data_IF_529684767784
#
_entry.id   IF_529684767784
#
_cell.length_a   1.000
_cell.length_b   1.000
_cell.length_c   1.000
_cell.angle_alpha   90.00
_cell.angle_beta   90.00
_cell.angle_gamma   90.00
#
_symmetry.space_group_name_H-M   'P 1'
#
loop_
_entity.id
_entity.type
_entity.pdbx_description
1 polymer ?
#
# COMPACT_ATOMS: atom_id res chain seq x y z
N UNK A 1 5.50 -63.30 -23.58
CA UNK A 1 5.13 -62.18 -22.37
C UNK A 1 5.13 -60.41 -23.17
N UNK A 2 4.05 -59.90 -23.33
CA UNK A 2 3.65 -58.47 -23.99
C UNK A 2 4.52 -57.84 -22.82
N UNK A 3 5.90 -57.15 -23.10
CA UNK A 3 6.23 -56.24 -22.70
C UNK A 3 5.43 -55.20 -22.44
N UNK A 4 4.93 -54.98 -21.17
CA UNK A 4 4.08 -53.66 -21.05
C UNK A 4 4.86 -52.68 -20.80
N UNK A 5 5.40 -51.29 -22.06
CA UNK A 5 6.15 -50.56 -21.77
C UNK A 5 5.58 -49.73 -20.52
N UNK A 6 6.39 -49.33 -19.78
CA UNK A 6 6.22 -48.05 -18.61
C UNK A 6 5.52 -47.08 -18.82
N UNK A 7 3.87 -46.95 -18.34
CA UNK A 7 3.52 -45.68 -19.06
C UNK A 7 3.97 -44.21 -18.29
N UNK A 8 4.81 -43.51 -19.57
CA UNK A 8 4.90 -42.40 -19.21
C UNK A 8 4.00 -41.40 -19.33
N UNK A 9 4.15 -40.60 -17.92
CA UNK A 9 3.38 -39.27 -17.89
C UNK A 9 3.60 -38.67 -19.36
N UNK A 10 4.85 -38.78 -19.93
CA UNK A 10 4.95 -37.84 -21.27
C UNK A 10 4.09 -38.32 -22.55
N UNK A 11 3.65 -39.48 -21.88
CA UNK A 11 2.26 -40.35 -23.14
C UNK A 11 1.07 -39.42 -23.43
N UNK A 12 0.59 -38.36 -22.34
CA UNK A 12 -0.91 -38.12 -21.87
C UNK A 12 -0.69 -36.55 -22.74
N UNK A 13 -1.98 -35.99 -23.00
CA UNK A 13 -2.60 -35.41 -23.72
C UNK A 13 -2.19 -33.52 -22.79
N UNK A 14 -1.58 -32.61 -23.43
CA UNK A 14 -1.39 -31.28 -22.93
C UNK A 14 -2.48 -30.48 -22.11
N UNK A 15 -3.91 -30.78 -22.11
CA UNK A 15 -4.81 -30.78 -21.06
C UNK A 15 -5.15 -31.29 -19.58
N UNK A 16 -4.42 -32.55 -20.33
CA UNK A 16 -4.33 -33.59 -18.64
C UNK A 16 -3.03 -32.89 -18.10
N UNK A 17 -1.88 -32.88 -18.48
CA UNK A 17 -0.71 -32.30 -18.09
C UNK A 17 -1.00 -31.26 -17.21
N UNK A 18 -1.70 -30.06 -17.98
CA UNK A 18 -1.46 -28.75 -17.13
C UNK A 18 -2.46 -28.82 -15.97
N UNK A 19 -3.95 -29.91 -16.34
CA UNK A 19 -4.74 -30.36 -14.79
C UNK A 19 -3.62 -30.89 -13.72
N UNK A 20 -2.26 -31.73 -14.26
CA UNK A 20 -1.68 -31.97 -12.59
C UNK A 20 -0.85 -30.89 -12.64
N UNK A 21 -0.38 -30.39 -13.05
CA UNK A 21 0.94 -29.28 -13.17
C UNK A 21 -0.10 -28.19 -12.32
N UNK A 22 -1.27 -27.68 -12.30
CA UNK A 22 -1.74 -26.64 -11.86
C UNK A 22 -1.93 -27.34 -10.37
N UNK A 23 -2.37 -28.67 -9.96
CA UNK A 23 -1.96 -28.95 -8.47
C UNK A 23 -0.65 -28.74 -7.65
N UNK A 24 0.38 -28.60 -8.79
CA UNK A 24 1.87 -28.99 -8.20
C UNK A 24 1.78 -27.84 -7.03
N UNK A 25 2.69 -27.85 -6.21
CA UNK A 25 3.41 -26.77 -5.53
C UNK A 25 4.55 -25.68 -6.20
N UNK A 26 4.44 -24.71 -6.18
CA UNK A 26 4.99 -23.73 -7.05
C UNK A 26 6.71 -23.52 -7.31
N UNK A 27 7.09 -24.57 -6.10
CA UNK A 27 8.51 -24.92 -6.09
C UNK A 27 8.70 -25.79 -7.38
N UNK A 28 7.84 -27.28 -7.43
CA UNK A 28 7.51 -28.07 -8.47
C UNK A 28 7.62 -27.52 -9.43
N UNK A 29 7.00 -26.78 -9.93
CA UNK A 29 6.47 -26.30 -11.15
C UNK A 29 7.76 -25.64 -11.44
N UNK A 30 8.62 -24.45 -10.43
CA UNK A 30 9.74 -23.94 -11.39
C UNK A 30 10.50 -25.07 -11.58
N UNK A 31 11.63 -25.23 -10.30
CA UNK A 31 12.35 -26.15 -9.67
C UNK A 31 12.53 -27.33 -10.93
N UNK A 32 11.35 -27.98 -11.05
CA UNK A 32 11.06 -28.77 -10.94
C UNK A 32 10.83 -29.46 -12.77
N UNK A 33 9.09 -28.95 -12.83
CA UNK A 33 8.90 -29.21 -14.06
C UNK A 33 9.14 -28.71 -15.23
N UNK A 34 9.83 -27.19 -15.24
CA UNK A 34 9.94 -26.23 -16.33
C UNK A 34 11.37 -26.57 -16.87
N UNK A 35 12.28 -27.35 -16.01
CA UNK A 35 13.29 -27.71 -15.99
C UNK A 35 13.56 -29.18 -16.62
N UNK A 36 12.69 -30.05 -16.23
CA UNK A 36 12.56 -31.66 -16.71
C UNK A 36 12.95 -31.68 -18.40
N UNK A 37 11.66 -31.27 -19.15
CA UNK A 37 11.23 -31.55 -20.53
C UNK A 37 11.19 -30.78 -21.38
N UNK A 38 11.42 -30.13 -22.44
CA UNK A 38 11.23 -29.14 -23.35
C UNK A 38 9.32 -29.10 -23.65
N UNK A 39 8.93 -30.03 -23.46
CA UNK A 39 7.36 -30.44 -23.76
C UNK A 39 6.58 -29.50 -22.35
N UNK A 40 6.74 -30.10 -21.39
CA UNK A 40 6.71 -29.32 -20.00
C UNK A 40 7.39 -27.74 -19.82
N UNK A 41 8.11 -27.77 -20.10
CA UNK A 41 8.42 -26.40 -19.94
C UNK A 41 7.65 -25.45 -21.03
N UNK A 42 7.81 -25.59 -21.88
CA UNK A 42 6.37 -25.21 -23.10
C UNK A 42 4.73 -25.16 -22.52
N UNK A 43 4.47 -26.10 -21.69
CA UNK A 43 3.01 -26.12 -21.24
C UNK A 43 2.96 -25.53 -20.34
N UNK A 44 4.14 -24.56 -19.58
CA UNK A 44 4.33 -24.00 -18.14
C UNK A 44 4.15 -22.49 -18.83
N UNK A 45 5.11 -22.34 -19.48
CA UNK A 45 5.10 -21.29 -20.08
C UNK A 45 4.32 -20.46 -20.92
N UNK A 46 3.26 -21.13 -21.92
CA UNK A 46 2.32 -20.73 -22.46
C UNK A 46 1.05 -20.39 -20.91
N UNK A 47 1.33 -21.34 -20.12
CA UNK A 47 -0.18 -20.93 -19.06
C UNK A 47 0.32 -20.58 -17.67
N UNK A 48 1.02 -19.66 -17.93
CA UNK A 48 1.74 -19.09 -16.62
C UNK A 48 0.61 -18.31 -15.84
N UNK A 49 -0.36 -17.60 -16.49
CA UNK A 49 -1.42 -16.46 -15.78
C UNK A 49 -1.72 -17.61 -15.19
N UNK A 50 -2.36 -18.70 -15.51
CA UNK A 50 -3.25 -19.48 -14.92
C UNK A 50 -2.95 -20.58 -14.27
N UNK A 51 -1.22 -20.58 -14.06
CA UNK A 51 -0.47 -21.34 -12.63
C UNK A 51 -0.58 -20.44 -11.28
N UNK A 52 0.36 -22.00 -10.33
CA UNK A 52 0.38 -21.10 -8.94
C UNK A 52 1.61 -20.51 -9.23
N UNK A 53 2.00 -19.08 -9.36
CA UNK A 53 2.94 -18.23 -9.01
C UNK A 53 3.79 -18.08 -7.38
N UNK A 54 4.99 -17.88 -7.89
CA UNK A 54 5.53 -16.76 -6.46
C UNK A 54 4.60 -15.75 -6.08
N UNK A 55 4.28 -15.78 -4.90
CA UNK A 55 4.59 -14.33 -4.99
C UNK A 55 5.28 -13.64 -4.10
N UNK A 56 5.86 -12.02 -4.82
CA UNK A 56 7.05 -11.64 -4.38
C UNK A 56 6.07 -10.02 -3.92
N UNK A 57 7.17 -9.36 -2.87
CA UNK A 57 7.29 -8.28 -2.67
C UNK A 57 8.14 -7.34 -3.64
N UNK A 58 7.98 -6.23 -4.11
CA UNK A 58 8.86 -5.33 -4.99
C UNK A 58 9.25 -4.02 -4.30
N UNK A 59 10.69 -3.34 -3.77
CA UNK A 59 11.23 -2.27 -3.33
C UNK A 59 11.73 -2.15 -4.60
N UNK A 60 10.98 -0.66 -5.23
CA UNK A 60 11.63 0.18 -6.07
C UNK A 60 11.84 1.38 -4.98
N UNK A 61 13.67 1.70 -5.55
CA UNK A 61 14.14 2.59 -5.41
C UNK A 61 14.74 3.65 -6.08
N UNK A 62 14.28 4.46 -6.01
CA UNK A 62 14.68 5.72 -6.81
C UNK A 62 15.64 6.77 -6.67
N UNK A 63 17.01 7.30 -6.66
CA UNK A 63 17.65 7.98 -6.33
C UNK A 63 18.07 9.14 -8.04
N UNK A 64 17.16 10.27 -7.75
CA UNK A 64 17.05 11.17 -8.58
C UNK A 64 17.65 12.04 -7.85
N UNK A 65 19.00 12.44 -8.56
CA UNK A 65 20.31 13.34 -8.41
C UNK A 65 19.98 14.92 -9.18
N UNK A 66 19.58 15.03 -9.71
CA UNK A 66 19.51 16.45 -11.14
C UNK A 66 18.42 16.89 -11.35
N UNK A 67 18.06 18.77 -11.19
CA UNK A 67 16.99 19.29 -11.99
C UNK A 67 16.18 19.30 -13.41
N UNK A 68 17.07 18.24 -14.10
CA UNK A 68 16.72 18.39 -15.63
C UNK A 68 15.04 17.83 -16.24
N UNK A 69 14.76 18.23 -17.13
CA UNK A 69 13.40 17.98 -17.79
C UNK A 69 13.29 16.66 -18.76
N UNK A 70 14.22 15.89 -18.56
CA UNK A 70 14.24 14.70 -19.77
C UNK A 70 15.53 13.96 -19.20
N UNK A 71 15.12 12.59 -19.76
CA UNK A 71 15.96 11.22 -19.43
C UNK A 71 17.61 11.84 -20.29
N UNK A 72 18.19 11.62 -19.95
CA UNK A 72 19.58 11.60 -20.80
C UNK A 72 20.32 10.87 -20.75
N UNK A 73 21.02 10.21 -22.16
CA UNK A 73 21.32 9.31 -22.28
C UNK A 73 22.89 8.82 -22.11
N UNK A 74 23.26 9.49 -21.16
CA UNK A 74 25.04 9.77 -20.31
C UNK A 74 25.06 9.13 -19.09
N UNK A 75 23.91 8.36 -18.70
CA UNK A 75 23.95 7.81 -17.29
C UNK A 75 23.68 8.52 -16.47
N UNK A 76 23.55 10.09 -16.50
CA UNK A 76 23.28 10.78 -15.30
C UNK A 76 21.73 10.65 -14.72
N UNK A 77 20.80 9.80 -15.10
CA UNK A 77 19.52 9.45 -14.93
C UNK A 77 19.47 9.07 -13.15
N UNK A 78 18.06 9.09 -13.45
CA UNK A 78 17.67 8.61 -11.76
C UNK A 78 18.05 6.95 -11.39
N UNK A 79 18.75 6.73 -10.48
CA UNK A 79 19.53 5.36 -10.57
C UNK A 79 18.02 4.68 -10.04
N UNK A 80 17.23 4.00 -11.23
CA UNK A 80 15.76 2.82 -10.42
C UNK A 80 16.43 1.60 -10.77
N UNK A 81 16.40 1.14 -9.18
CA UNK A 81 17.12 -0.49 -8.54
C UNK A 81 15.53 -0.97 -7.96
N UNK A 82 15.35 -2.35 -8.60
CA UNK A 82 13.83 -2.95 -8.31
C UNK A 82 14.67 -4.36 -7.23
N UNK A 83 14.18 -4.24 -6.29
CA UNK A 83 14.69 -5.81 -5.23
C UNK A 83 13.26 -6.67 -4.89
N UNK A 84 13.25 -7.89 -5.48
CA UNK A 84 11.87 -8.98 -5.45
C UNK A 84 12.11 -9.65 -4.19
N UNK A 85 11.83 -9.70 -3.64
CA UNK A 85 11.90 -10.69 -2.09
C UNK A 85 10.44 -11.88 -2.58
N UNK A 86 10.54 -13.19 -2.59
CA UNK A 86 10.03 -13.86 -2.47
C UNK A 86 9.06 -14.55 -1.28
N UNK A 87 7.79 -14.69 -1.02
CA UNK A 87 7.63 -15.08 0.37
C UNK A 87 6.46 -16.35 0.24
N UNK A 88 6.73 -17.18 1.73
CA UNK A 88 5.23 -18.14 1.48
C UNK A 88 4.61 -17.81 2.88
N UNK A 89 3.22 -17.94 2.04
CA UNK A 89 2.09 -17.69 2.69
C UNK A 89 1.80 -18.53 3.91
N UNK A 90 2.05 -19.88 3.92
CA UNK A 90 2.42 -20.96 4.49
C UNK A 90 3.03 -20.43 5.99
N UNK A 91 3.56 -19.32 6.47
CA UNK A 91 4.53 -19.57 7.49
C UNK A 91 3.36 -18.16 8.13
N UNK A 92 3.81 -18.63 9.76
CA UNK A 92 2.67 -17.97 10.54
C UNK A 92 2.46 -16.14 10.31
N UNK A 93 4.18 -15.82 10.22
CA UNK A 93 4.19 -14.50 10.08
C UNK A 93 4.09 -13.50 8.83
N UNK A 94 3.11 -14.23 7.93
CA UNK A 94 2.77 -13.73 6.75
C UNK A 94 2.01 -12.53 7.01
N UNK A 95 0.93 -12.29 7.83
CA UNK A 95 0.07 -11.55 8.06
C UNK A 95 0.73 -10.14 8.29
N UNK A 96 2.09 -10.19 9.53
CA UNK A 96 2.70 -9.31 9.73
C UNK A 96 3.58 -8.57 8.77
N UNK A 97 4.20 -9.79 8.36
CA UNK A 97 5.84 -9.25 7.30
C UNK A 97 4.61 -8.74 5.95
N UNK A 98 3.01 -8.87 5.34
CA UNK A 98 2.12 -8.39 4.57
C UNK A 98 1.88 -6.95 4.67
N UNK A 99 1.70 -6.48 6.03
CA UNK A 99 1.43 -5.29 6.51
C UNK A 99 2.41 -4.47 6.32
N UNK A 100 3.23 -4.74 7.01
CA UNK A 100 4.43 -3.45 6.95
C UNK A 100 4.96 -3.19 6.55
N UNK A 101 5.20 -3.71 4.72
CA UNK A 101 6.13 -3.51 3.51
C UNK A 101 7.34 -3.17 3.92
N UNK A 102 7.76 -4.42 4.62
CA UNK A 102 8.73 -4.26 5.30
C UNK A 102 9.65 -5.72 6.06
N UNK A 103 10.94 -6.05 5.64
CA UNK A 103 11.71 -6.75 6.35
C UNK A 103 11.26 -8.09 6.72
N UNK A 104 11.29 -9.05 6.36
CA UNK A 104 11.25 -10.13 6.58
C UNK A 104 10.88 -10.92 5.48
N UNK A 105 12.60 -11.43 5.12
CA UNK A 105 13.14 -12.09 4.04
C UNK A 105 12.71 -13.47 4.41
N UNK A 106 12.10 -14.70 4.02
CA UNK A 106 12.34 -16.16 3.81
C UNK A 106 13.73 -16.18 3.86
N UNK A 107 14.59 -16.66 5.03
CA UNK A 107 15.69 -17.19 4.86
C UNK A 107 16.60 -17.74 3.82
N UNK A 108 15.36 -18.86 3.09
CA UNK A 108 15.30 -19.67 2.02
C UNK A 108 15.60 -18.90 0.66
N UNK A 109 15.14 -17.49 0.60
CA UNK A 109 14.80 -17.02 -0.48
C UNK A 109 16.12 -15.68 -0.47
N UNK A 110 16.65 -15.57 -1.32
CA UNK A 110 17.60 -14.11 -1.69
C UNK A 110 17.20 -13.35 -2.41
N UNK A 111 17.06 -12.01 -2.21
CA UNK A 111 16.52 -11.03 -2.88
C UNK A 111 17.43 -10.99 -4.07
N UNK A 112 16.59 -10.73 -5.32
CA UNK A 112 16.89 -9.99 -6.89
C UNK A 112 17.04 -9.01 -6.90
N UNK A 113 18.02 -8.27 -7.06
CA UNK A 113 18.48 -7.31 -7.18
C UNK A 113 18.37 -7.35 -8.71
N UNK A 114 17.69 -6.25 -9.78
CA UNK A 114 17.38 -5.57 -10.73
C UNK A 114 17.88 -4.15 -11.10
N UNK A 115 18.99 -4.03 -11.68
CA UNK A 115 19.02 -2.41 -12.27
C UNK A 115 18.46 -2.16 -13.88
N UNK A 116 17.88 -1.33 -14.16
CA UNK A 116 17.14 -1.37 -14.80
C UNK A 116 17.80 0.34 -16.03
N UNK A 117 18.60 -0.15 -17.17
CA UNK A 117 19.33 1.09 -17.47
C UNK A 117 18.59 1.62 -18.85
N UNK A 118 18.47 3.36 -19.37
CA UNK A 118 17.57 3.34 -20.50
C UNK A 118 18.10 2.99 -21.81
N UNK A 119 18.90 2.06 -21.95
CA UNK A 119 19.19 1.29 -22.89
C UNK A 119 18.72 -0.06 -23.05
N UNK A 120 17.59 -0.25 -22.36
CA UNK A 120 16.87 -1.25 -21.94
C UNK A 120 17.77 -2.71 -21.87
N UNK A 121 18.77 -2.39 -21.19
CA UNK A 121 19.51 -3.62 -20.42
C UNK A 121 19.74 -4.02 -19.11
N UNK A 122 19.12 -4.89 -18.74
CA UNK A 122 18.74 -5.52 -17.56
C UNK A 122 20.08 -6.02 -16.43
N UNK A 123 20.58 -5.12 -15.29
CA UNK A 123 21.56 -6.17 -14.51
C UNK A 123 20.99 -6.74 -13.57
N UNK A 124 21.54 -7.74 -12.94
CA UNK A 124 20.76 -8.60 -12.17
C UNK A 124 21.78 -9.13 -11.47
N UNK A 125 21.39 -9.42 -10.09
CA UNK A 125 22.29 -10.04 -8.75
C UNK A 125 21.56 -10.58 -7.49
N UNK A 126 22.29 -11.80 -7.15
CA UNK A 126 21.76 -11.73 -5.43
C UNK A 126 22.96 -11.75 -4.87
N UNK A 127 22.29 -11.84 -3.58
CA UNK A 127 23.49 -11.98 -2.30
C UNK A 127 23.57 -13.21 -2.27
N UNK A 128 24.73 -13.73 -1.66
CA UNK A 128 25.11 -15.21 -1.56
C UNK A 128 26.35 -15.17 -1.13
N UNK A 129 26.16 -15.11 0.76
CA UNK A 129 27.14 -15.34 1.56
C UNK A 129 27.86 -14.25 1.82
N UNK A 130 27.10 -13.26 1.16
CA UNK A 130 28.06 -11.29 1.64
C UNK A 130 28.57 -10.93 0.11
N UNK A 131 28.22 -11.72 -0.71
CA UNK A 131 29.02 -11.34 -2.17
C UNK A 131 27.69 -11.28 -3.13
N UNK A 132 27.72 -10.41 -4.46
CA UNK A 132 27.14 -10.50 -5.09
C UNK A 132 27.24 -10.71 -6.62
N UNK A 133 26.04 -12.11 -6.61
CA UNK A 133 26.44 -12.45 -7.58
C UNK A 133 26.21 -12.29 -9.16
N UNK A 134 26.17 -11.86 -9.41
CA UNK A 134 25.85 -11.13 -11.09
C UNK A 134 24.65 -12.78 -11.98
N UNK A 135 23.39 -12.53 -12.09
CA UNK A 135 22.61 -13.17 -12.78
C UNK A 135 22.18 -12.84 -14.38
N UNK A 136 22.48 -13.67 -15.33
CA UNK A 136 22.63 -13.42 -17.07
C UNK A 136 21.00 -12.87 -17.11
N UNK A 137 20.69 -12.23 -18.12
CA UNK A 137 19.32 -11.35 -18.28
C UNK A 137 18.65 -12.36 -19.24
N UNK A 138 18.27 -12.97 -19.58
CA UNK A 138 17.64 -14.16 -19.84
C UNK A 138 17.04 -14.90 -18.55
N UNK A 139 17.70 -15.26 -17.58
CA UNK A 139 17.29 -16.09 -16.08
C UNK A 139 17.05 -15.58 -15.53
N UNK A 140 17.71 -13.80 -15.26
CA UNK A 140 16.26 -12.78 -14.34
C UNK A 140 15.22 -12.81 -15.04
N UNK A 141 14.84 -12.65 -16.41
CA UNK A 141 13.58 -12.33 -17.44
C UNK A 141 12.90 -13.87 -16.56
N UNK A 142 13.51 -14.99 -17.12
CA UNK A 142 12.66 -16.13 -16.84
C UNK A 142 12.43 -16.44 -15.10
N UNK A 143 13.08 -16.18 -14.51
CA UNK A 143 12.82 -15.78 -12.43
C UNK A 143 11.86 -14.79 -12.39
N UNK A 144 11.34 -13.45 -13.27
CA UNK A 144 10.68 -12.55 -13.04
C UNK A 144 8.85 -13.11 -13.68
N UNK A 145 9.23 -14.15 -14.90
CA UNK A 145 8.03 -14.29 -15.31
C UNK A 145 7.20 -15.03 -14.31
N UNK A 146 7.91 -15.97 -13.57
CA UNK A 146 7.32 -16.78 -12.66
C UNK A 146 6.80 -15.92 -11.38
N UNK A 147 7.19 -15.15 -11.09
CA UNK A 147 6.31 -14.05 -9.72
C UNK A 147 5.03 -13.33 -10.17
N UNK A 148 4.82 -13.32 -9.03
CA UNK A 148 3.21 -12.70 -8.98
C UNK A 148 3.40 -11.45 -7.88
N UNK A 149 3.82 -10.06 -8.45
CA UNK A 149 3.68 -9.15 -7.25
C UNK A 149 2.36 -8.53 -6.67
N UNK A 150 2.92 -8.75 -5.34
CA UNK A 150 1.96 -8.35 -4.69
C UNK A 150 1.73 -7.02 -3.74
N UNK A 151 2.87 -6.97 -3.07
CA UNK A 151 3.09 -5.44 -2.66
C UNK A 151 4.20 -4.85 -3.41
N UNK A 152 3.84 -3.53 -3.40
CA UNK A 152 5.17 -2.76 -3.90
C UNK A 152 5.41 -1.26 -3.08
N UNK A 153 6.85 -1.15 -2.39
CA UNK A 153 7.52 -0.16 -1.76
C UNK A 153 7.96 0.46 -2.70
N UNK A 154 7.76 1.93 -3.08
CA UNK A 154 8.50 2.58 -3.79
C UNK A 154 9.06 3.44 -2.70
N UNK A 155 10.72 4.14 -3.00
CA UNK A 155 11.13 4.88 -2.18
C UNK A 155 11.92 6.16 -3.34
N UNK A 156 11.30 7.33 -3.01
CA UNK A 156 12.23 8.07 -4.19
C UNK A 156 13.55 8.73 -2.77
N UNK A 157 14.55 8.81 -3.39
CA UNK A 157 15.41 10.13 -3.02
C UNK A 157 15.87 10.69 -3.52
N UNK A 158 15.08 12.38 -3.37
CA UNK A 158 15.57 13.43 -4.13
C UNK A 158 17.02 14.00 -3.42
N UNK A 159 17.90 14.03 -4.34
CA UNK A 159 19.24 14.99 -3.75
C UNK A 159 19.40 16.24 -4.17
N UNK A 160 18.46 16.92 -4.98
CA UNK A 160 18.41 17.64 -5.83
C UNK A 160 17.93 19.05 -5.02
N UNK A 161 18.44 20.45 -4.74
CA UNK A 161 17.87 21.74 -4.49
C UNK A 161 16.52 22.08 -4.48
N UNK A 162 15.78 22.74 -3.56
CA UNK A 162 13.92 23.41 -4.23
C UNK A 162 14.04 24.20 -5.14
N UNK A 163 14.85 24.20 -6.22
CA UNK A 163 14.79 24.64 -7.84
C UNK A 163 14.49 23.57 -8.60
N UNK A 164 14.43 22.41 -8.04
CA UNK A 164 14.56 20.80 -9.02
C UNK A 164 12.99 20.98 -9.65
N UNK A 165 12.93 21.02 -10.61
CA UNK A 165 11.46 21.23 -11.17
C UNK A 165 10.70 19.53 -11.19
N UNK A 166 11.73 18.85 -11.17
CA UNK A 166 11.01 17.22 -10.86
C UNK A 166 10.42 17.17 -9.40
N UNK A 167 10.02 18.13 -8.61
CA UNK A 167 9.08 17.23 -7.66
C UNK A 167 7.82 16.63 -7.81
N UNK A 168 7.15 17.32 -9.25
CA UNK A 168 6.09 16.01 -9.36
C UNK A 168 7.04 14.95 -10.86
N UNK A 169 6.67 13.78 -10.50
CA UNK A 169 7.32 12.73 -11.76
C UNK A 169 6.54 11.61 -11.79
N UNK A 170 6.71 11.15 -12.86
CA UNK A 170 6.21 9.75 -13.23
C UNK A 170 6.75 8.33 -12.96
N UNK A 171 7.52 8.67 -11.71
CA UNK A 171 8.37 7.69 -11.57
C UNK A 171 7.20 6.28 -11.06
N UNK A 172 6.48 6.67 -10.37
CA UNK A 172 5.80 5.26 -9.51
C UNK A 172 4.72 4.69 -10.62
N UNK A 173 4.39 5.25 -11.91
CA UNK A 173 3.81 5.19 -13.21
C UNK A 173 4.91 3.84 -14.18
N UNK A 174 5.77 4.44 -14.48
CA UNK A 174 6.88 3.42 -15.17
C UNK A 174 7.41 2.64 -14.47
N UNK A 175 7.93 2.68 -12.97
CA UNK A 175 8.29 1.31 -12.32
C UNK A 175 7.36 0.69 -11.99
N UNK A 176 5.84 0.68 -12.44
CA UNK A 176 4.75 -0.25 -12.16
C UNK A 176 4.75 -1.15 -13.71
N UNK A 177 4.35 0.13 -14.88
CA UNK A 177 4.73 -0.60 -16.10
C UNK A 177 6.21 -1.21 -16.52
N UNK A 178 6.95 -1.64 -15.74
CA UNK A 178 8.29 -2.14 -16.05
C UNK A 178 8.30 -3.58 -15.10
N UNK A 179 6.72 -3.24 -14.23
CA UNK A 179 6.95 -4.66 -13.32
C UNK A 179 5.95 -5.41 -14.19
N UNK A 180 4.74 -4.73 -14.75
CA UNK A 180 4.05 -5.40 -15.68
C UNK A 180 4.54 -6.02 -16.62
N UNK A 181 5.80 -5.60 -16.90
CA UNK A 181 6.26 -6.01 -18.52
C UNK A 181 7.13 -7.17 -18.45
N UNK A 182 7.75 -7.47 -16.98
CA UNK A 182 9.15 -8.49 -16.49
C UNK A 182 8.22 -9.56 -15.68
N UNK A 183 7.35 -9.00 -15.13
CA UNK A 183 6.09 -10.03 -14.44
C UNK A 183 5.35 -10.58 -14.79
N UNK A 184 4.81 -11.91 -15.26
CA UNK A 184 3.12 -12.12 -15.52
C UNK A 184 2.23 -11.94 -14.79
N UNK A 185 2.41 -11.31 -13.49
CA UNK A 185 1.39 -10.51 -12.88
C UNK A 185 1.40 -9.61 -11.77
N UNK A 186 1.27 -8.44 -11.74
CA UNK A 186 1.11 -7.94 -11.36
C UNK A 186 -0.48 -7.09 -10.78
N UNK A 187 -0.25 -7.42 -8.93
CA UNK A 187 -1.60 -7.45 -8.42
C UNK A 187 -1.40 -6.66 -6.94
N UNK A 188 -1.04 -5.30 -7.25
CA UNK A 188 -0.51 -4.99 -5.98
C UNK A 188 -2.17 -4.70 -4.78
N UNK A 189 -1.79 -5.25 -3.58
CA UNK A 189 -2.82 -5.14 -2.72
C UNK A 189 -2.39 -4.31 -1.44
N UNK A 190 -0.81 -3.77 -1.65
CA UNK A 190 -0.28 -2.94 -0.32
C UNK A 190 0.84 -2.45 -1.13
N UNK A 191 0.67 -0.92 -0.50
CA UNK A 191 1.37 -0.32 -1.52
C UNK A 191 1.99 0.52 -0.45
N UNK A 192 3.28 1.03 -0.26
CA UNK A 192 4.05 2.21 0.27
C UNK A 192 4.38 3.01 -0.66
N UNK A 193 4.35 4.25 -0.68
CA UNK A 193 5.00 5.50 -1.45
C UNK A 193 5.62 6.05 -0.62
N UNK A 194 7.02 6.35 -0.55
CA UNK A 194 7.59 6.97 0.59
C UNK A 194 8.94 8.10 0.09
N UNK A 195 8.89 9.45 0.09
CA UNK A 195 9.61 10.24 0.01
C UNK A 195 11.18 10.44 1.55
N UNK A 196 12.41 9.60 0.91
CA UNK A 196 13.39 9.65 1.92
C UNK A 196 14.21 11.14 2.07
N UNK A 197 13.29 12.22 1.48
CA UNK A 197 14.13 13.86 2.36
C UNK A 197 12.75 13.95 2.06
N UNK A 198 12.56 14.86 3.36
CA UNK A 198 11.40 15.84 3.47
C UNK A 198 11.61 17.35 2.87
N UNK A 199 12.84 17.66 3.18
CA UNK A 199 12.99 19.03 2.69
C UNK A 199 13.34 19.18 1.24
N UNK A 200 13.19 18.17 0.37
CA UNK A 200 12.83 18.03 -1.05
C UNK A 200 11.83 16.96 -1.27
N UNK A 201 10.64 17.42 -1.21
CA UNK A 201 9.42 16.71 -1.47
C UNK A 201 9.28 15.96 -2.68
N UNK A 202 8.59 15.12 -2.81
CA UNK A 202 8.32 14.07 -3.93
C UNK A 202 7.06 13.85 -3.97
N UNK A 203 6.25 14.71 -5.16
CA UNK A 203 4.61 14.58 -5.53
C UNK A 203 4.81 13.00 -7.10
N UNK A 204 3.41 12.50 -6.91
CA UNK A 204 3.19 11.83 -7.70
C UNK A 204 2.46 12.62 -9.22
N UNK A 205 3.40 12.60 -10.49
CA UNK A 205 2.92 13.20 -11.44
C UNK A 205 1.49 12.87 -12.24
N UNK A 206 0.65 13.27 -12.48
CA UNK A 206 -0.43 12.86 -13.40
C UNK A 206 -0.51 11.67 -14.05
N UNK A 207 0.45 10.80 -14.78
CA UNK A 207 0.56 9.35 -14.98
C UNK A 207 0.35 8.48 -14.24
N UNK A 208 1.22 9.03 -12.50
CA UNK A 208 1.49 8.20 -11.60
C UNK A 208 -0.08 8.28 -10.99
N UNK A 209 -0.49 9.71 -10.62
CA UNK A 209 -2.01 9.53 -10.10
C UNK A 209 -3.12 8.37 -10.79
N UNK A 210 -2.89 8.95 -11.88
CA UNK A 210 -4.08 7.85 -13.04
C UNK A 210 -3.39 6.11 -12.93
N UNK A 211 -2.39 6.20 -12.84
CA UNK A 211 -2.02 4.63 -12.28
C UNK A 211 -2.25 4.23 -10.88
N UNK A 212 -2.31 5.43 -9.70
CA UNK A 212 -2.66 4.89 -8.70
C UNK A 212 -4.15 4.97 -8.45
N UNK A 213 -5.15 5.54 -8.76
CA UNK A 213 -6.43 5.66 -9.19
C UNK A 213 -6.60 4.74 -9.80
N UNK A 214 -6.17 3.45 -10.83
CA UNK A 214 -6.84 2.69 -11.80
C UNK A 214 -6.35 1.32 -10.49
N UNK A 215 -5.72 0.96 -9.52
CA UNK A 215 -5.80 -0.03 -8.67
C UNK A 215 -7.21 -0.79 -8.00
N UNK A 216 -7.65 -1.23 -8.66
CA UNK A 216 -8.71 -1.61 -8.36
C UNK A 216 -8.82 -2.67 -6.91
N UNK A 217 -7.39 -3.02 -6.76
CA UNK A 217 -7.23 -4.25 -5.36
C UNK A 217 -6.42 -3.92 -4.37
N UNK A 218 -6.01 -2.21 -4.26
CA UNK A 218 -5.67 -2.12 -3.39
C UNK A 218 -6.25 -2.19 -2.15
N UNK A 219 -5.95 -2.57 -1.15
CA UNK A 219 -5.78 -2.96 -0.14
C UNK A 219 -5.84 -2.07 1.54
N UNK A 220 -4.05 -1.76 0.91
CA UNK A 220 -3.38 -0.62 2.23
C UNK A 220 -2.64 0.41 1.19
N UNK A 221 -2.74 1.26 1.96
CA UNK A 221 -1.95 2.52 0.88
C UNK A 221 -1.20 3.66 2.19
N UNK A 222 -0.33 3.44 2.26
CA UNK A 222 0.62 3.93 2.75
C UNK A 222 1.81 5.22 2.65
N UNK A 223 1.53 5.85 2.42
CA UNK A 223 1.99 8.03 2.44
C UNK A 223 3.06 8.35 3.37
N UNK A 224 3.94 8.15 3.50
CA UNK A 224 5.32 8.18 4.00
C UNK A 224 6.42 9.12 3.77
N UNK A 225 6.13 10.38 4.83
CA UNK A 225 7.19 11.48 4.07
C UNK A 225 6.65 12.27 3.28
N UNK A 226 5.14 11.97 2.75
CA UNK A 226 4.68 12.59 1.25
C UNK A 226 4.24 13.78 1.56
N UNK A 227 4.65 15.04 2.18
CA UNK A 227 4.30 16.18 2.97
C UNK A 227 3.54 16.90 1.93
N UNK A 228 3.44 16.56 0.85
CA UNK A 228 3.17 17.88 -0.41
C UNK A 228 1.85 17.00 -1.20
N UNK A 229 1.61 15.81 -0.96
CA UNK A 229 0.72 15.00 -1.68
C UNK A 229 -0.81 15.52 -1.08
N UNK A 230 -1.87 15.68 -2.30
CA UNK A 230 -2.95 16.43 -1.96
C UNK A 230 -3.85 14.99 -2.22
N UNK A 231 -4.65 14.44 -1.29
CA UNK A 231 -5.39 13.74 -1.58
C UNK A 231 -7.05 13.90 -2.35
N UNK A 232 -6.75 15.22 -2.39
CA UNK A 232 -8.05 15.77 -3.08
C UNK A 232 -7.88 16.74 -4.32
N UNK A 233 -6.52 15.75 -5.43
CA UNK A 233 -6.70 16.24 -6.48
C UNK A 233 -7.55 16.37 -7.12
N UNK A 234 -8.00 16.99 -8.42
CA UNK A 234 -9.23 16.59 -8.86
C UNK A 234 -8.40 15.15 -10.15
N UNK A 235 -7.28 15.56 -10.15
CA UNK A 235 -6.40 13.87 -10.73
C UNK A 235 -6.76 12.43 -10.18
N UNK A 236 -6.72 12.80 -8.85
CA UNK A 236 -6.61 11.64 -8.16
C UNK A 236 -8.20 11.05 -7.75
N UNK A 237 -8.49 9.75 -7.89
CA UNK A 237 -9.76 8.98 -6.95
C UNK A 237 -8.76 7.95 -6.02
N UNK A 238 -8.93 7.89 -4.91
CA UNK A 238 -8.13 7.07 -3.99
C UNK A 238 -9.16 5.81 -4.54
N UNK A 239 -8.34 4.51 -4.55
CA UNK A 239 -8.53 3.38 -5.08
C UNK A 239 -9.27 3.02 -3.66
N UNK A 240 -11.03 3.32 -3.40
CA UNK A 240 -11.57 3.07 -2.54
C UNK A 240 -12.17 1.28 -1.77
N UNK A 241 -12.35 0.84 -3.43
CA UNK A 241 -13.10 -0.70 -3.28
C UNK A 241 -12.50 -1.40 -2.73
N UNK A 242 -11.64 -1.73 -2.35
CA UNK A 242 -11.03 -2.65 -1.77
C UNK A 242 -9.93 -2.43 -0.48
N UNK A 243 -10.42 -0.74 -0.29
CA UNK A 243 -8.87 -0.17 0.58
C UNK A 243 -9.15 -1.09 2.05
N UNK A 244 -8.10 -1.42 3.08
CA UNK A 244 -9.05 -1.61 4.58
C UNK A 244 -8.08 -0.42 5.15
N UNK A 245 -6.19 0.01 4.93
CA UNK A 245 -6.08 0.91 5.43
C UNK A 245 -5.22 1.85 4.40
N UNK A 246 -5.66 3.45 4.89
CA UNK A 246 -4.67 4.28 4.70
C UNK A 246 -3.69 5.01 5.79
N UNK A 247 -2.77 5.59 5.16
CA UNK A 247 -1.97 5.78 6.23
C UNK A 247 -1.24 6.90 5.87
N UNK A 248 -1.04 8.46 6.88
CA UNK A 248 -0.41 9.36 6.34
C UNK A 248 0.79 8.89 7.31
N UNK A 249 1.76 8.93 6.97
CA UNK A 249 2.74 9.16 7.69
C UNK A 249 4.64 9.91 7.44
N UNK A 250 4.62 10.50 8.64
CA UNK A 250 5.99 11.00 8.82
C UNK A 250 7.08 10.59 9.69
N UNK A 251 8.36 10.10 9.22
CA UNK A 251 9.40 9.95 9.88
C UNK A 251 9.71 10.71 10.99
N UNK A 252 10.24 9.71 12.30
CA UNK A 252 10.44 10.69 13.22
C UNK A 252 12.00 11.19 13.19
N UNK A 253 12.44 10.77 12.18
CA UNK A 253 13.92 11.38 11.92
C UNK A 253 13.53 12.77 11.55
N UNK A 254 13.06 12.77 10.84
CA UNK A 254 12.69 14.14 10.01
C UNK A 254 11.95 15.55 11.20
N UNK A 255 11.45 15.33 12.65
CA UNK A 255 10.62 15.77 13.18
C UNK A 255 11.14 17.19 13.65
N UNK A 256 12.70 17.34 13.46
CA UNK A 256 13.12 18.91 14.25
C UNK A 256 13.01 19.15 12.36
N UNK A 257 12.94 18.64 11.10
CA UNK A 257 12.64 19.65 10.00
C UNK A 257 11.43 20.30 9.30
N UNK A 258 10.49 19.60 10.25
CA UNK A 258 9.00 20.24 9.68
C UNK A 258 8.54 21.66 10.58
N UNK A 259 9.49 22.31 10.41
CA UNK A 259 9.26 23.84 10.68
C UNK A 259 9.82 24.70 9.04
N UNK A 260 10.56 23.75 8.54
CA UNK A 260 10.95 24.19 7.05
C UNK A 260 10.41 23.63 5.65
N UNK A 261 9.18 22.77 6.30
CA UNK A 261 8.89 21.61 5.33
C UNK A 261 7.27 22.53 4.70
N UNK A 262 6.90 22.09 3.80
CA UNK A 262 5.36 23.31 3.11
C UNK A 262 5.07 21.83 3.27
N UNK A 263 3.90 21.82 3.78
CA UNK A 263 2.88 20.51 4.10
C UNK A 263 1.56 21.01 3.75
N UNK A 264 0.93 19.78 2.54
CA UNK A 264 -0.46 19.70 2.00
C UNK A 264 -1.12 19.45 3.43
N UNK A 265 -2.22 20.36 3.65
CA UNK A 265 -3.32 20.35 4.71
C UNK A 265 -4.17 19.04 4.50
N UNK A 266 -4.07 18.11 5.19
CA UNK A 266 -5.47 16.74 4.91
C UNK A 266 -6.57 17.50 5.77
N UNK A 267 -7.37 18.22 5.34
CA UNK A 267 -8.63 18.47 5.99
C UNK A 267 -9.74 17.49 5.81
N UNK A 268 -10.71 18.09 6.61
CA UNK A 268 -11.78 16.99 7.29
C UNK A 268 -13.01 17.02 5.48
N UNK A 269 -12.25 17.07 4.70
CA UNK A 269 -13.19 16.28 3.27
C UNK A 269 -12.70 15.19 3.18
N UNK A 270 -11.09 14.49 3.61
CA UNK A 270 -10.95 13.44 3.90
C UNK A 270 -11.99 12.31 4.64
N UNK A 271 -12.72 12.75 5.64
CA UNK A 271 -13.54 12.06 6.53
C UNK A 271 -15.06 11.92 5.63
N UNK A 272 -15.05 12.80 4.53
CA UNK A 272 -16.42 12.91 3.82
C UNK A 272 -16.31 11.74 2.55
N UNK A 273 -14.79 11.76 2.01
CA UNK A 273 -14.60 10.71 1.57
C UNK A 273 -14.55 9.56 1.43
N UNK A 274 -14.22 8.98 2.51
CA UNK A 274 -13.76 7.79 3.32
C UNK A 274 -15.79 7.54 3.68
N UNK A 275 -16.32 8.31 4.23
CA UNK A 275 -17.71 8.18 4.15
C UNK A 275 -18.34 7.79 2.70
N UNK A 276 -18.21 8.38 1.86
CA UNK A 276 -18.92 7.91 0.93
C UNK A 276 -18.39 6.72 0.10
N UNK A 277 -17.71 6.51 0.19
CA UNK A 277 -16.61 4.97 -0.27
C UNK A 277 -17.06 3.85 0.94
N UNK A 278 -17.88 3.94 1.61
CA UNK A 278 -18.53 2.86 2.85
C UNK A 278 -17.15 1.35 2.60
N UNK A 279 -15.93 1.86 2.89
CA UNK A 279 -14.69 0.94 3.45
C UNK A 279 -15.53 0.15 4.49
N UNK A 280 -15.73 -1.20 4.22
CA UNK A 280 -16.05 -1.78 5.05
C UNK A 280 -15.38 -2.35 6.80
N UNK A 281 -13.90 -2.02 6.35
CA UNK A 281 -12.83 -2.39 7.29
C UNK A 281 -11.52 -1.14 7.29
N UNK A 282 -12.00 -0.01 7.60
CA UNK A 282 -10.93 1.08 8.11
C UNK A 282 -10.19 1.64 8.97
N UNK A 283 -9.07 1.33 8.42
CA UNK A 283 -7.99 1.70 9.32
C UNK A 283 -6.79 2.67 8.66
N UNK A 284 -7.76 4.02 9.29
CA UNK A 284 -7.12 5.39 8.92
C UNK A 284 -6.21 6.06 10.50
N UNK A 285 -5.10 6.36 9.83
CA UNK A 285 -4.18 7.22 10.84
C UNK A 285 -3.48 7.95 9.74
N UNK A 286 -3.70 9.23 10.18
CA UNK A 286 -3.43 10.61 9.66
C UNK A 286 -2.90 11.32 11.26
N UNK A 287 -1.81 10.76 11.97
CA UNK A 287 -0.82 10.91 12.71
C UNK A 287 0.07 10.93 12.29
N UNK A 288 0.61 12.58 12.88
CA UNK A 288 2.10 12.91 13.22
C UNK A 288 2.22 12.98 14.42
N UNK A 289 3.66 12.70 15.47
CA UNK A 289 3.97 13.53 16.79
C UNK A 289 3.65 14.66 16.53
N UNK A 290 3.89 15.21 15.45
CA UNK A 290 3.69 17.28 15.24
C UNK A 290 2.26 17.09 14.69
N UNK A 291 2.16 18.38 15.64
CA UNK A 291 0.57 18.52 15.49
C UNK A 291 0.49 19.58 14.15
N UNK A 292 1.04 20.06 13.75
CA UNK A 292 0.87 20.85 12.20
C UNK A 292 0.79 20.11 10.89
N UNK A 293 0.74 18.98 10.94
CA UNK A 293 0.38 18.04 10.01
C UNK A 293 -1.35 18.02 9.84
N UNK A 294 -2.12 18.42 10.72
CA UNK A 294 -3.31 18.26 10.73
C UNK A 294 -4.07 19.02 11.25
N UNK A 295 -3.75 20.31 10.61
CA UNK A 295 -4.52 21.40 11.36
C UNK A 295 -6.43 21.78 10.60
N UNK A 296 -6.61 21.11 10.05
CA UNK A 296 -7.64 21.23 8.84
C UNK A 296 -9.12 20.61 9.52
N UNK A 297 -8.69 19.44 9.58
CA UNK A 297 -9.89 18.47 10.52
C UNK A 297 -10.41 19.57 11.73
N UNK A 298 -11.67 20.30 11.94
CA UNK A 298 -12.73 21.16 12.46
C UNK A 298 -14.05 19.88 13.31
N UNK A 299 -14.36 20.68 14.39
CA UNK A 299 -16.00 19.87 14.58
C UNK A 299 -16.95 19.75 13.84
N UNK A 300 -16.75 20.49 12.54
CA UNK A 300 -17.98 20.31 11.79
C UNK A 300 -17.82 19.59 10.96
N UNK A 301 -16.49 18.97 10.49
CA UNK A 301 -16.29 17.64 9.74
C UNK A 301 -16.34 16.52 10.64
N UNK A 302 -15.91 16.46 11.64
CA UNK A 302 -16.45 15.43 12.68
C UNK A 302 -17.77 15.38 13.01
N UNK A 303 -18.31 16.42 13.19
CA UNK A 303 -19.88 16.07 13.49
C UNK A 303 -20.86 15.83 11.81
N UNK A 304 -20.42 15.93 10.73
CA UNK A 304 -20.96 15.41 9.86
C UNK A 304 -20.57 13.65 9.33
N UNK A 305 -19.19 13.66 9.79
CA UNK A 305 -18.58 12.43 9.67
C UNK A 305 -19.49 11.38 10.53
N UNK A 306 -19.98 11.88 11.77
CA UNK A 306 -20.83 10.91 13.10
C UNK A 306 -22.23 10.69 12.17
N UNK A 307 -22.78 11.88 11.59
CA UNK A 307 -23.94 12.31 10.95
C UNK A 307 -24.21 11.14 9.74
N UNK A 308 -22.95 10.57 9.06
CA UNK A 308 -22.87 10.07 7.88
C UNK A 308 -23.08 8.74 8.47
N UNK A 309 -21.99 8.48 9.08
CA UNK A 309 -21.84 7.18 9.31
C UNK A 309 -23.26 6.40 10.32
N UNK A 310 -23.81 7.33 10.92
CA UNK A 310 -24.94 6.85 11.70
C UNK A 310 -25.95 6.54 10.51
N UNK A 311 -26.05 6.86 9.14
CA UNK A 311 -27.46 7.09 9.01
C UNK A 311 -27.10 5.77 7.70
N UNK A 312 -25.45 4.98 7.73
CA UNK A 312 -25.48 4.47 6.97
C UNK A 312 -26.22 3.08 6.66
N UNK A 313 -26.63 2.16 5.42
CA UNK A 313 -27.81 1.11 5.95
C UNK A 313 -27.12 0.31 6.39
N UNK A 314 -25.77 -0.21 6.54
CA UNK A 314 -24.75 -1.31 7.37
C UNK A 314 -23.89 -0.53 8.28
N UNK A 315 -23.76 -0.72 9.41
CA UNK A 315 -22.78 0.16 9.94
C UNK A 315 -21.05 -0.49 9.67
N UNK A 316 -20.59 0.71 9.11
CA UNK A 316 -19.21 -0.07 8.84
C UNK A 316 -17.91 -0.15 9.60
N UNK A 317 -17.17 -0.69 10.18
CA UNK A 317 -16.34 -1.39 10.92
C UNK A 317 -14.84 -0.68 10.55
N UNK A 318 -14.97 0.40 11.50
CA UNK A 318 -13.69 1.59 11.73
C UNK A 318 -12.70 0.85 12.93
N UNK A 319 -11.84 0.31 11.98
CA UNK A 319 -10.95 -0.16 13.51
C UNK A 319 -9.92 0.70 14.40
N UNK A 320 -9.59 1.98 13.17
CA UNK A 320 -9.31 3.08 14.04
C UNK A 320 -9.16 4.27 12.69
N UNK A 321 -9.61 5.47 13.63
CA UNK A 321 -9.31 7.15 12.79
C UNK A 321 -8.35 7.93 13.67
N UNK A 322 -7.39 7.84 13.41
CA UNK A 322 -6.56 8.36 14.15
C UNK A 322 -5.80 9.96 13.64
N UNK A 323 -5.75 11.06 14.34
CA UNK A 323 -5.66 12.18 13.66
C UNK A 323 -5.00 13.62 15.01
N UNK A 324 -4.46 14.56 14.37
CA UNK A 324 -4.29 15.54 15.72
C UNK A 324 -5.31 16.53 14.62
N UNK A 325 -5.93 17.30 15.54
CA UNK A 325 -7.02 18.72 15.18
C UNK A 325 -6.64 19.90 16.81
N UNK A 326 -6.79 20.95 15.63
CA UNK A 326 -6.89 22.22 16.96
C UNK A 326 -7.80 22.22 17.60
N UNK A 327 -8.84 21.35 17.25
CA UNK A 327 -10.08 21.49 17.93
C UNK A 327 -10.03 20.78 19.04
N UNK A 328 -10.54 21.68 20.18
CA UNK A 328 -10.76 21.65 22.02
C UNK A 328 -11.37 20.59 21.90
N UNK A 329 -11.80 20.03 23.19
CA UNK A 329 -13.01 19.52 23.54
C UNK A 329 -14.64 20.07 23.92
N UNK A 330 -13.94 20.71 24.61
CA UNK A 330 -15.22 22.21 24.42
C UNK A 330 -15.65 22.41 23.60
N UNK A 331 -15.04 23.12 22.31
CA UNK A 331 -15.61 23.51 21.14
C UNK A 331 -16.36 22.45 20.23
N UNK A 332 -15.74 21.04 20.23
CA UNK A 332 -16.34 19.74 19.35
C UNK A 332 -17.86 19.22 20.57
N UNK A 333 -18.06 19.82 21.97
CA UNK A 333 -19.32 19.58 22.72
C UNK A 333 -20.22 20.83 22.09
N UNK A 334 -19.72 21.72 22.03
CA UNK A 334 -21.18 22.93 21.65
C UNK A 334 -21.20 22.50 20.30
N UNK A 335 -20.09 21.96 19.17
CA UNK A 335 -20.38 21.99 17.55
C UNK A 335 -21.50 20.71 17.75
N UNK A 336 -21.29 19.67 18.98
CA UNK A 336 -21.91 18.51 18.04
C UNK A 336 -23.62 18.91 19.40
N UNK A 337 -23.69 19.48 20.59
CA UNK A 337 -25.06 20.39 21.18
C UNK A 337 -25.91 21.13 19.43
N UNK A 338 -25.41 21.64 18.91
CA UNK A 338 -26.01 22.62 17.88
C UNK A 338 -26.35 21.80 16.48
N UNK A 339 -25.64 20.43 15.73
CA UNK A 339 -25.73 19.87 15.04
C UNK A 339 -26.14 18.79 15.05
N UNK A 340 -26.31 18.01 15.49
CA UNK A 340 -26.43 16.03 15.75
C UNK A 340 -28.00 16.30 16.72
N UNK A 341 -28.96 15.61 16.40
CA UNK A 341 -29.84 15.68 18.03
C UNK A 341 -29.71 15.26 18.86
N UNK A 342 -30.25 15.27 19.97
CA UNK A 342 -30.24 15.12 21.24
C UNK A 342 -29.73 13.59 21.50
N UNK A 343 -30.19 12.64 20.73
CA UNK A 343 -29.59 11.18 20.89
C UNK A 343 -28.63 11.34 20.59
N UNK A 344 -27.82 12.03 19.65
CA UNK A 344 -26.83 11.72 18.78
C UNK A 344 -25.25 11.34 19.11
N UNK A 345 -24.80 12.13 20.38
CA UNK A 345 -23.95 11.82 20.96
C UNK A 345 -23.75 11.46 22.48
N UNK A 346 -22.96 10.47 23.48
CA UNK A 346 -23.02 10.88 24.62
C UNK A 346 -21.82 11.25 24.92
N UNK A 347 -21.95 11.98 26.13
CA UNK A 347 -20.61 12.35 26.65
C UNK A 347 -19.95 11.15 27.50
N UNK A 348 -18.97 10.19 27.79
CA UNK A 348 -18.55 9.67 28.25
C UNK A 348 -17.10 10.10 29.48
N UNK A 349 -17.20 9.75 30.64
CA UNK A 349 -15.83 9.93 31.65
C UNK A 349 -14.47 9.65 30.87
N UNK A 350 -13.43 10.77 31.39
CA UNK A 350 -12.21 10.27 30.59
C UNK A 350 -11.94 10.99 29.55
N UNK A 351 -12.92 11.62 28.80
CA UNK A 351 -12.45 12.81 27.13
C UNK A 351 -13.33 12.05 26.10
N UNK A 352 -14.51 11.23 26.24
CA UNK A 352 -15.03 10.23 25.51
C UNK A 352 -16.08 10.45 25.27
N UNK A 353 -16.53 10.34 23.79
CA UNK A 353 -18.22 10.63 23.21
C UNK A 353 -18.18 9.19 22.58
N UNK A 354 -19.66 9.09 22.57
CA UNK A 354 -20.24 7.72 22.10
C UNK A 354 -21.59 7.92 21.29
N UNK A 355 -22.17 7.14 20.36
CA UNK A 355 -23.06 7.21 19.54
C UNK A 355 -23.16 5.82 18.72
N UNK A 356 -24.74 5.64 18.23
CA UNK A 356 -25.40 4.32 17.97
C UNK A 356 -25.71 4.75 16.54
N UNK A 357 -25.61 3.83 16.17
CA UNK A 357 -25.78 3.35 14.41
C UNK A 357 -27.17 3.29 14.64
N UNK A 358 -27.61 4.32 13.50
CA UNK A 358 -29.23 4.38 13.56
C UNK A 358 -30.30 2.69 13.47
N UNK A 359 -29.68 2.04 12.53
CA UNK A 359 -31.04 0.44 12.28
C UNK A 359 -30.49 -0.29 13.52
N UNK A 360 -28.47 -0.21 13.81
CA UNK A 360 -27.98 -1.41 13.94
C UNK A 360 -28.00 -1.17 15.87
N UNK A 361 -28.88 -0.68 16.91
CA UNK A 361 -28.44 -0.07 18.23
C UNK A 361 -27.27 -0.77 18.83
N UNK A 362 -26.54 -1.52 18.69
CA UNK A 362 -25.63 -2.79 19.06
C UNK A 362 -24.47 -2.24 18.93
N UNK A 363 -24.26 -1.25 17.63
CA UNK A 363 -23.18 -0.88 17.32
C UNK A 363 -23.02 0.56 17.61
N UNK A 364 -21.83 1.18 18.20
CA UNK A 364 -21.23 2.15 18.70
C UNK A 364 -19.99 2.80 17.94
N UNK A 365 -19.66 3.68 17.94
CA UNK A 365 -19.20 4.69 17.09
C UNK A 365 -18.47 5.42 18.14
N UNK A 366 -17.33 4.82 19.13
CA UNK A 366 -16.74 5.95 19.99
C UNK A 366 -15.78 6.59 19.76
N UNK A 367 -15.31 7.96 20.35
CA UNK A 367 -14.70 8.83 19.69
C UNK A 367 -13.41 8.99 21.51
N UNK A 368 -12.41 8.96 20.91
CA UNK A 368 -11.85 9.05 22.34
C UNK A 368 -10.76 10.54 21.81
N UNK A 369 -10.57 11.12 22.83
CA UNK A 369 -9.99 12.60 22.84
C UNK A 369 -8.55 12.27 23.93
N UNK A 370 -7.57 12.92 23.40
CA UNK A 370 -5.95 13.12 24.82
C UNK A 370 -5.60 14.41 23.88
N UNK A 371 -5.32 15.32 24.87
CA UNK A 371 -4.85 16.51 24.78
C UNK A 371 -2.80 15.94 24.46
N UNK A 372 -2.59 16.96 23.58
CA UNK A 372 -1.57 16.56 22.64
C UNK A 372 -0.35 17.96 22.65
N UNK A 373 -0.08 18.81 23.88
CA UNK A 373 0.41 19.78 23.68
C UNK A 373 -0.16 21.19 23.11
N UNK A 374 -0.11 21.70 21.46
CA UNK A 374 -0.78 22.30 20.95
C UNK A 374 -2.39 22.02 20.26
N UNK A 375 -2.30 20.62 20.42
CA UNK A 375 -3.31 19.89 19.76
C UNK A 375 -4.21 18.74 20.36
N UNK A 376 -5.35 18.51 19.88
CA UNK A 376 -5.84 17.33 20.27
C UNK A 376 -5.85 16.40 19.37
N UNK A 377 -5.51 14.96 19.78
CA UNK A 377 -5.51 13.21 18.97
C UNK A 377 -6.63 13.20 19.55
N UNK A 378 -7.32 12.90 17.99
CA UNK A 378 -8.82 12.14 18.21
C UNK A 378 -8.21 10.94 17.53
N UNK A 379 -9.29 9.94 18.03
CA UNK A 379 -9.32 8.53 17.84
C UNK A 379 -11.32 7.90 18.10
N UNK A 380 -11.46 7.54 16.47
CA UNK A 380 -12.78 7.06 16.25
C UNK A 380 -12.47 5.69 16.14
N UNK A 381 -13.05 4.82 16.62
CA UNK A 381 -13.38 3.11 16.26
C UNK A 381 -14.83 2.61 16.34
N UNK A 382 -15.30 1.80 15.95
CA UNK A 382 -16.24 1.42 15.78
C UNK A 382 -16.25 0.21 17.34
N UNK A 383 -17.32 0.07 17.84
CA UNK A 383 -17.52 -1.00 19.03
C UNK A 383 -18.97 -1.61 19.10
N UNK A 384 -18.90 -2.56 19.80
CA UNK A 384 -20.45 -3.03 20.51
C UNK A 384 -20.88 -2.46 21.71
N UNK A 385 -21.92 -2.98 21.96
CA UNK A 385 -22.43 -2.30 23.08
C UNK A 385 -23.36 -2.88 23.40
N UNK A 386 -23.09 -3.88 24.96
CA UNK A 386 -24.47 -4.36 25.41
C UNK A 386 -25.95 -3.10 25.17
N UNK A 387 -27.35 -4.25 24.57
CA UNK A 387 -28.27 -3.19 24.73
C UNK A 387 -28.18 -2.51 25.40
N UNK A 388 -28.65 -1.33 25.58
CA UNK A 388 -29.40 -0.73 26.51
C UNK A 388 -30.43 -1.47 27.47
N UNK A 389 -30.35 -2.45 28.92
CA UNK A 389 -30.84 -3.04 29.60
C UNK A 389 -32.36 -1.75 29.52
N UNK A 390 -33.29 -2.51 29.67
CA UNK A 390 -34.67 -1.38 29.40
C UNK A 390 -34.53 -1.57 30.76
N UNK A 391 -34.71 -0.54 31.18
CA UNK A 391 -35.15 -0.05 33.04
C UNK A 391 -36.72 0.28 32.56
#
# INVERSE_FOLDING_TARGET
MKQIEPLSILSLPNEILLKIIRRLPRHDIYFGIAHTNHRLRRIVQSNLKTLRLFDAHCHVHVVDQMPSHAYRDDGTDPIISYSFTLFDRQLPDYKQKKRLCLRGNDQRYKELHVTHLNDGTMHAQFERAGYDVRVPQQVAETFLSYMKVRALRFQVRKQCKTESIRIEDDFFANCTDFCERVCTRVEIKSLLLCSKNVLFPWQLGKKSLEKLSNLKNLKSLILENMTTFDPFSPQLTIPTSCLCSLQFRLDQRHRMDIENVTLSQINGSILNALCEASVAYLDFSAYSDVSSFVSSIDSLHMCYFISAWRSTKVPWLIRSISFNSTVTIDEFRNTVQNLLPEDGIMDIPYCRFRTFHKTTKNVVLELACYANGNATQWLLRTGYSDPPTSS
#
